data_IF_384912644796
#
_entry.id   IF_384912644796
#
_cell.length_a   1.000
_cell.length_b   1.000
_cell.length_c   1.000
_cell.angle_alpha   90.00
_cell.angle_beta   90.00
_cell.angle_gamma   90.00
#
_symmetry.space_group_name_H-M   'P 1'
#
loop_
_entity.id
_entity.type
_entity.pdbx_description
1 polymer ?
#
# COMPACT_ATOMS: atom_id res chain seq x y z
N UNK A 1 0.04 26.96 11.23
CA UNK A 1 0.80 26.18 9.36
C UNK A 1 -0.39 26.83 8.65
N UNK A 2 -0.53 26.89 7.43
CA UNK A 2 -1.07 26.91 6.07
C UNK A 2 -1.19 25.99 5.00
N UNK A 3 -1.72 25.63 4.04
CA UNK A 3 -1.69 24.57 2.94
C UNK A 3 -0.07 24.28 2.48
N UNK A 4 0.69 25.23 1.79
CA UNK A 4 1.76 25.51 1.08
C UNK A 4 3.14 25.02 2.34
N UNK A 5 2.78 25.46 3.71
CA UNK A 5 4.24 25.02 4.66
C UNK A 5 3.44 23.39 5.19
N UNK A 6 2.13 23.29 5.47
CA UNK A 6 1.92 21.70 5.17
C UNK A 6 2.63 21.24 3.95
N UNK A 7 2.31 21.55 3.07
CA UNK A 7 3.36 20.47 1.48
C UNK A 7 4.68 20.58 2.03
N UNK A 8 5.05 21.79 1.83
CA UNK A 8 6.58 21.95 2.38
C UNK A 8 7.32 21.36 3.41
N UNK A 9 6.38 20.60 4.47
CA UNK A 9 7.25 20.43 5.69
C UNK A 9 6.84 18.30 5.57
N UNK A 10 5.72 18.20 4.78
CA UNK A 10 5.39 16.86 4.46
C UNK A 10 4.71 16.61 5.29
N UNK A 11 3.50 16.95 5.82
CA UNK A 11 2.50 16.71 6.56
C UNK A 11 1.28 16.08 5.86
N UNK A 12 1.55 16.87 4.40
CA UNK A 12 0.22 17.07 3.31
C UNK A 12 0.78 16.45 2.18
N UNK A 13 0.43 14.83 1.62
CA UNK A 13 1.02 15.01 0.33
C UNK A 13 0.61 15.71 -1.24
N UNK A 14 -0.32 16.22 -1.19
CA UNK A 14 -1.03 17.28 -1.95
C UNK A 14 -1.80 18.31 -1.13
N UNK A 15 -2.08 19.00 -2.00
CA UNK A 15 -3.08 20.27 -2.15
C UNK A 15 -3.78 20.61 -3.49
N UNK A 16 -4.98 20.98 -2.93
CA UNK A 16 -5.79 20.83 -3.91
C UNK A 16 -6.81 22.44 -4.08
N UNK A 17 -7.48 22.70 -5.08
CA UNK A 17 -7.67 23.94 -5.36
C UNK A 17 -8.58 24.22 -4.26
N UNK A 18 -9.68 23.22 -4.21
CA UNK A 18 -11.08 23.09 -3.26
C UNK A 18 -11.69 21.55 -2.88
N UNK A 19 -12.32 21.66 -2.53
CA UNK A 19 -12.85 20.12 -1.84
C UNK A 19 -13.02 19.65 -2.59
N UNK A 20 -13.71 19.38 -3.53
CA UNK A 20 -14.95 18.64 -4.32
C UNK A 20 -13.29 17.68 -5.20
N UNK A 21 -12.67 18.52 -5.94
CA UNK A 21 -10.97 17.92 -6.57
C UNK A 21 -10.32 16.95 -5.10
N UNK A 22 -10.37 17.52 -4.06
CA UNK A 22 -9.49 16.71 -3.39
C UNK A 22 -10.24 15.24 -2.95
N UNK A 23 -11.55 15.21 -2.59
CA UNK A 23 -12.37 14.10 -2.74
C UNK A 23 -12.14 13.42 -3.52
N UNK A 24 -12.50 13.50 -4.98
CA UNK A 24 -12.32 13.18 -6.23
C UNK A 24 -10.99 12.57 -6.08
N UNK A 25 -9.99 13.30 -6.14
CA UNK A 25 -8.57 12.72 -5.92
C UNK A 25 -8.13 11.49 -4.80
N UNK A 26 -8.66 11.80 -3.50
CA UNK A 26 -8.62 10.95 -2.80
C UNK A 26 -9.27 9.59 -2.92
N UNK A 27 -11.02 9.41 -3.13
CA UNK A 27 -10.90 8.67 -3.99
C UNK A 27 -10.68 7.74 -5.09
N UNK A 28 -9.85 8.31 -6.06
CA UNK A 28 -9.01 7.89 -7.23
C UNK A 28 -8.17 7.16 -6.47
N UNK A 29 -6.97 7.65 -5.09
CA UNK A 29 -5.91 6.89 -4.25
C UNK A 29 -6.86 5.90 -3.50
N UNK A 30 -7.81 6.15 -3.18
CA UNK A 30 -8.40 5.03 -2.57
C UNK A 30 -8.95 3.59 -3.25
N UNK A 31 -9.00 4.31 -4.60
CA UNK A 31 -9.58 3.10 -5.31
C UNK A 31 -7.98 2.20 -6.04
N UNK A 32 -7.27 3.09 -6.40
CA UNK A 32 -5.92 2.40 -6.98
C UNK A 32 -5.67 1.46 -5.61
N UNK A 33 -5.05 1.57 -4.58
CA UNK A 33 -4.72 0.97 -3.49
C UNK A 33 -5.92 -0.09 -3.17
N UNK A 34 -6.86 0.09 -3.50
CA UNK A 34 -8.02 -1.44 -3.19
C UNK A 34 -8.18 -2.09 -4.10
N UNK A 35 -7.23 -1.73 -5.57
CA UNK A 35 -6.67 -2.61 -6.39
C UNK A 35 -5.85 -3.79 -6.33
N UNK A 36 -4.83 -3.19 -5.15
CA UNK A 36 -3.90 -4.15 -4.83
C UNK A 36 -4.42 -5.07 -4.09
N UNK A 37 -3.30 -6.30 -3.98
CA UNK A 37 -3.82 -7.49 -2.92
C UNK A 37 -3.54 -6.93 -1.73
N UNK A 38 -4.60 -7.08 -1.20
CA UNK A 38 -5.23 -6.47 0.62
C UNK A 38 -3.77 -7.25 1.19
N UNK A 39 -3.44 -8.26 0.82
CA UNK A 39 -2.44 -9.32 2.23
C UNK A 39 -0.93 -8.40 1.93
N UNK A 40 -0.96 -7.91 1.03
CA UNK A 40 0.55 -7.22 0.60
C UNK A 40 0.21 -5.58 1.04
N UNK A 41 -1.15 -4.62 1.10
CA UNK A 41 -1.30 -3.75 1.42
C UNK A 41 -1.22 -3.30 2.65
N UNK A 42 -2.31 -4.50 3.39
CA UNK A 42 -2.07 -4.54 4.63
C UNK A 42 -0.97 -4.22 5.77
N UNK A 43 -0.23 -6.00 5.21
CA UNK A 43 1.21 -6.35 5.52
C UNK A 43 2.15 -5.06 5.32
N UNK A 44 2.22 -4.53 4.57
CA UNK A 44 3.19 -3.66 4.18
C UNK A 44 2.50 -2.46 5.28
N UNK A 45 1.56 -2.00 5.93
CA UNK A 45 1.35 -1.09 6.63
C UNK A 45 1.65 -1.51 8.17
N UNK A 46 1.10 -2.51 8.27
CA UNK A 46 1.64 -2.92 9.70
C UNK A 46 3.44 -3.18 10.04
N UNK A 47 4.22 -3.40 8.68
CA UNK A 47 5.53 -3.93 8.83
C UNK A 47 6.10 -2.40 9.08
N UNK A 48 5.12 -1.10 8.31
CA UNK A 48 5.66 0.28 8.60
C UNK A 48 5.82 0.82 9.43
N UNK A 49 4.63 0.63 10.07
CA UNK A 49 4.36 0.88 11.82
C UNK A 49 5.62 -0.27 12.58
N UNK A 50 5.37 -1.22 12.38
CA UNK A 50 6.47 -1.99 13.30
C UNK A 50 7.76 -1.60 13.78
N UNK A 51 8.00 -1.02 11.85
CA UNK A 51 9.55 -0.81 11.76
C UNK A 51 9.74 0.63 12.30
N UNK A 52 8.79 1.49 12.09
CA UNK A 52 8.91 3.32 12.78
C UNK A 52 9.18 2.53 14.74
N UNK A 53 8.67 1.83 15.14
CA UNK A 53 9.11 2.22 16.67
C UNK A 53 10.33 1.20 17.41
N UNK A 54 10.80 0.68 16.40
CA UNK A 54 11.78 -0.75 16.58
C UNK A 54 12.90 -0.58 15.70
N UNK A 55 14.49 -0.87 16.31
CA UNK A 55 15.23 -1.15 15.64
C UNK A 55 15.27 -1.75 14.11
N UNK A 56 15.84 -1.62 13.13
CA UNK A 56 16.16 -2.30 11.70
C UNK A 56 16.91 -3.43 11.69
N UNK A 57 17.01 -4.33 12.84
CA UNK A 57 17.20 -5.21 13.29
C UNK A 57 16.10 -5.99 13.54
N UNK A 58 15.18 -6.03 14.51
CA UNK A 58 13.60 -6.17 15.11
C UNK A 58 13.06 -6.01 13.70
N UNK A 59 12.57 -4.80 13.12
CA UNK A 59 12.08 -4.70 12.09
C UNK A 59 12.44 -5.93 11.09
N UNK A 60 13.70 -5.95 10.45
CA UNK A 60 13.57 -7.08 9.48
C UNK A 60 13.00 -8.46 10.22
N UNK A 61 13.69 -9.05 11.56
CA UNK A 61 12.99 -10.06 12.23
C UNK A 61 11.55 -10.29 12.06
N UNK A 62 10.67 -9.14 12.82
CA UNK A 62 9.56 -9.67 12.55
C UNK A 62 8.75 -9.49 10.99
N UNK A 63 9.80 -8.48 9.40
CA UNK A 63 9.21 -8.54 8.78
C UNK A 63 9.60 -9.92 7.96
N UNK A 64 10.19 -10.96 8.16
CA UNK A 64 10.65 -12.18 8.25
C UNK A 64 9.46 -13.22 8.84
N UNK A 65 9.28 -13.37 10.05
CA UNK A 65 8.60 -13.87 10.70
C UNK A 65 6.79 -13.91 10.18
N UNK A 66 6.71 -12.69 9.94
CA UNK A 66 5.38 -12.16 9.17
C UNK A 66 5.55 -12.87 7.77
N UNK A 67 6.48 -12.63 6.69
CA UNK A 67 5.98 -12.95 5.64
C UNK A 67 6.54 -14.94 5.59
N UNK A 68 6.58 -15.06 6.52
CA UNK A 68 6.68 -16.86 6.37
C UNK A 68 4.86 -17.33 5.97
N UNK A 69 4.29 -16.34 6.80
CA UNK A 69 2.74 -16.45 6.55
C UNK A 69 2.33 -16.08 5.14
N UNK A 70 2.52 -15.08 5.40
CA UNK A 70 1.69 -13.92 3.98
C UNK A 70 2.23 -14.74 2.86
N UNK A 71 3.42 -14.91 2.43
CA UNK A 71 3.88 -14.87 1.33
C UNK A 71 3.14 -16.55 0.89
N UNK A 72 2.62 -16.92 1.82
CA UNK A 72 1.80 -18.20 1.36
C UNK A 72 0.45 -18.27 0.95
N UNK A 73 0.18 -16.77 0.49
CA UNK A 73 -1.21 -16.04 -0.50
C UNK A 73 -1.36 -16.46 -2.03
N UNK A 74 -2.28 -16.73 -2.41
CA UNK A 74 -2.57 -16.57 -4.11
C UNK A 74 -2.67 -15.92 -4.66
N UNK A 75 -2.61 -14.33 -4.05
CA UNK A 75 -2.39 -13.15 -4.75
C UNK A 75 -1.04 -13.02 -5.30
N UNK A 76 0.38 -13.60 -4.93
CA UNK A 76 1.64 -13.89 -5.32
C UNK A 76 1.57 -14.88 -6.67
N UNK A 77 0.64 -15.88 -6.54
CA UNK A 77 0.55 -16.85 -7.43
C UNK A 77 -0.08 -16.07 -9.06
N UNK A 78 -1.45 -15.88 -8.40
CA UNK A 78 -1.97 -14.58 -9.97
C UNK A 78 -0.92 -13.85 -10.44
N UNK A 79 -0.40 -12.54 -9.37
CA UNK A 79 0.31 -11.71 -10.00
C UNK A 79 1.58 -12.30 -10.54
N UNK A 80 2.25 -13.16 -10.33
CA UNK A 80 3.17 -13.80 -11.26
C UNK A 80 2.51 -14.58 -12.63
N UNK A 81 1.75 -15.06 -12.54
CA UNK A 81 1.27 -15.59 -13.62
C UNK A 81 0.49 -14.69 -14.49
N UNK A 82 -0.23 -13.46 -14.21
CA UNK A 82 -0.51 -12.54 -14.99
C UNK A 82 0.60 -11.82 -15.87
N UNK A 83 1.73 -11.70 -14.58
CA UNK A 83 3.16 -10.81 -15.33
C UNK A 83 3.78 -12.26 -16.42
N UNK A 84 3.62 -13.28 -16.06
CA UNK A 84 4.21 -14.43 -17.21
C UNK A 84 3.03 -14.20 -19.01
N UNK A 85 1.80 -13.85 -18.53
CA UNK A 85 1.25 -13.89 -19.69
C UNK A 85 1.33 -12.65 -20.35
N UNK A 86 1.68 -11.39 -19.75
CA UNK A 86 1.45 -10.32 -20.19
C UNK A 86 0.79 -9.77 -20.01
N UNK A 87 -0.24 -10.10 -18.78
CA UNK A 87 -1.28 -9.37 -18.49
C UNK A 87 -1.04 -7.96 -18.07
N UNK A 88 -1.66 -7.09 -18.17
CA UNK A 88 -2.16 -5.90 -16.73
C UNK A 88 -2.26 -6.35 -15.88
N UNK A 89 -1.16 -6.13 -14.38
CA UNK A 89 -1.27 -6.82 -13.55
C UNK A 89 -2.74 -5.70 -12.44
N UNK A 90 -2.94 -4.83 -13.38
CA UNK A 90 -4.35 -4.23 -12.26
C UNK A 90 -5.35 -4.93 -12.57
N UNK A 91 -6.09 -5.76 -13.61
CA UNK A 91 -6.62 -6.72 -13.81
C UNK A 91 -6.73 -7.71 -12.68
N UNK A 92 -5.59 -8.22 -12.18
CA UNK A 92 -5.86 -9.26 -11.33
C UNK A 92 -6.66 -9.40 -10.04
N UNK A 93 -7.81 -10.04 -10.17
CA UNK A 93 -8.44 -9.87 -9.49
C UNK A 93 -7.96 -10.83 -7.38
N UNK A 94 -8.16 -10.21 -6.49
CA UNK A 94 -7.62 -10.85 -5.01
C UNK A 94 -8.99 -11.03 -4.37
N UNK A 95 -9.07 -12.11 -3.63
CA UNK A 95 -9.98 -12.77 -2.92
C UNK A 95 -10.15 -11.67 -1.48
N UNK A 96 -11.20 -11.44 -0.70
CA UNK A 96 -10.92 -10.78 0.29
C UNK A 96 -10.48 -11.49 1.28
N UNK A 97 -9.88 -10.20 2.27
CA UNK A 97 -9.08 -10.63 3.02
C UNK A 97 -9.52 -10.53 4.36
#
# INVERSE_FOLDING_TARGET
MMADEALGSGLVSRVFPDKDVMLEAAFALAAEISSKSPVAVQGTKINLLYSRDHSVAEGLNYMTSWNMSMLQTQDIVKSVQAAVEKKDLKSVTFSKL
#
